data_IF_059104736188
#
_entry.id   IF_059104736188
#
_cell.length_a   1.000
_cell.length_b   1.000
_cell.length_c   1.000
_cell.angle_alpha   90.00
_cell.angle_beta   90.00
_cell.angle_gamma   90.00
#
_symmetry.space_group_name_H-M   'P 1'
#
loop_
_entity.id
_entity.type
_entity.pdbx_description
1 polymer ?
#
# COMPACT_ATOMS: atom_id res chain seq x y z
N UNK A 1 -13.42 -47.13 23.03
CA UNK A 1 -12.34 -46.18 22.26
C UNK A 1 -12.12 -46.19 20.65
N UNK A 2 -12.76 -44.83 20.92
CA UNK A 2 -13.25 -44.46 19.34
C UNK A 2 -12.18 -43.74 19.06
N UNK A 3 -11.44 -43.82 17.44
CA UNK A 3 -10.47 -43.62 16.78
C UNK A 3 -10.95 -42.07 16.59
N UNK A 4 -11.00 -40.76 17.14
CA UNK A 4 -11.29 -39.31 16.40
C UNK A 4 -10.23 -38.97 15.26
N UNK A 5 -10.99 -39.43 14.13
CA UNK A 5 -10.09 -39.00 12.53
C UNK A 5 -10.29 -37.83 12.60
N UNK A 6 -9.83 -36.67 12.59
CA UNK A 6 -9.90 -35.28 12.16
C UNK A 6 -9.30 -35.37 10.69
N UNK A 7 -10.75 -35.07 10.01
CA UNK A 7 -10.88 -34.14 8.68
C UNK A 7 -10.27 -32.84 8.56
N UNK A 8 -9.14 -33.88 7.86
CA UNK A 8 -8.02 -32.10 6.90
C UNK A 8 -8.93 -31.91 5.66
N UNK A 9 -9.76 -30.64 5.86
CA UNK A 9 -10.33 -29.79 4.95
C UNK A 9 -8.94 -29.20 4.12
N UNK A 10 -8.99 -30.09 2.97
CA UNK A 10 -8.06 -29.46 1.83
C UNK A 10 -8.67 -28.27 1.54
N UNK A 11 -7.52 -27.43 0.67
CA UNK A 11 -7.46 -26.31 0.51
C UNK A 11 -9.04 -25.71 -0.66
N UNK A 12 -9.73 -24.79 -0.27
CA UNK A 12 -10.85 -24.61 -1.35
C UNK A 12 -10.38 -24.04 -2.66
N UNK A 13 -11.14 -24.77 -3.79
CA UNK A 13 -10.30 -24.48 -5.23
C UNK A 13 -10.72 -23.17 -5.46
N UNK A 14 -9.45 -23.07 -6.29
CA UNK A 14 -9.37 -21.60 -7.11
C UNK A 14 -10.71 -21.03 -7.27
N UNK A 15 -11.48 -21.96 -7.55
CA UNK A 15 -12.84 -21.03 -7.95
C UNK A 15 -13.72 -20.72 -7.01
N UNK A 16 -13.70 -21.57 -6.26
CA UNK A 16 -14.31 -21.02 -4.56
C UNK A 16 -14.15 -19.59 -4.44
N UNK A 17 -12.24 -19.40 -4.07
CA UNK A 17 -11.87 -18.36 -3.97
C UNK A 17 -12.26 -17.01 -5.02
N UNK A 18 -12.35 -16.91 -6.36
CA UNK A 18 -12.52 -16.67 -7.56
C UNK A 18 -14.07 -16.33 -7.12
N UNK A 19 -15.37 -16.58 -6.42
CA UNK A 19 -16.40 -15.91 -6.48
C UNK A 19 -16.72 -15.19 -4.94
N UNK A 20 -15.67 -14.72 -4.03
CA UNK A 20 -15.74 -14.19 -3.21
C UNK A 20 -14.81 -12.84 -3.47
N UNK A 21 -14.30 -12.44 -4.43
CA UNK A 21 -13.11 -11.38 -4.94
C UNK A 21 -14.78 -10.98 -6.16
N UNK A 22 -14.95 -9.37 -5.91
CA UNK A 22 -15.20 -8.59 -6.45
C UNK A 22 -14.48 -7.76 -7.35
N UNK A 23 -14.18 -8.43 -8.45
CA UNK A 23 -13.35 -7.64 -9.49
C UNK A 23 -13.99 -6.82 -10.04
N UNK A 24 -13.68 -5.31 -9.97
CA UNK A 24 -13.94 -4.30 -10.80
C UNK A 24 -13.59 -4.17 -11.89
N UNK A 25 -14.33 -4.70 -13.07
CA UNK A 25 -14.25 -4.27 -14.66
C UNK A 25 -14.46 -3.13 -14.96
N UNK A 26 -14.20 -2.28 -15.02
CA UNK A 26 -14.78 -0.61 -15.43
C UNK A 26 -15.29 -1.04 -17.06
N UNK A 27 -17.10 -1.05 -16.81
CA UNK A 27 -17.35 -1.00 -17.99
C UNK A 27 -17.25 0.49 -18.64
N UNK A 28 -16.62 0.75 -19.92
CA UNK A 28 -16.37 1.88 -20.78
C UNK A 28 -16.47 3.02 -20.06
N UNK A 29 -15.56 3.72 -19.01
CA UNK A 29 -14.88 4.96 -18.66
C UNK A 29 -14.38 5.33 -19.64
N UNK A 30 -14.85 6.37 -20.08
CA UNK A 30 -13.77 7.58 -20.72
C UNK A 30 -12.89 8.01 -19.57
N UNK A 31 -11.43 7.74 -19.87
CA UNK A 31 -10.31 8.14 -19.51
C UNK A 31 -10.18 9.93 -19.44
N UNK A 32 -11.02 10.51 -18.39
CA UNK A 32 -10.71 11.66 -18.27
C UNK A 32 -9.88 11.90 -16.82
N UNK A 33 -8.36 12.41 -17.35
CA UNK A 33 -7.28 12.31 -16.96
C UNK A 33 -7.12 14.22 -17.14
N UNK A 34 -6.93 15.06 -15.94
CA UNK A 34 -6.62 16.07 -16.09
C UNK A 34 -5.67 16.24 -17.14
N UNK A 35 -6.21 17.45 -18.17
CA UNK A 35 -4.97 17.99 -19.08
C UNK A 35 -3.88 18.82 -18.35
N UNK A 36 -2.82 18.10 -18.26
CA UNK A 36 -1.89 18.83 -18.26
C UNK A 36 -0.35 18.86 -19.34
N UNK A 37 -0.49 20.12 -19.45
CA UNK A 37 -0.11 20.54 -20.79
C UNK A 37 1.65 20.71 -21.06
N UNK A 38 2.14 19.85 -20.02
CA UNK A 38 3.88 19.23 -20.33
C UNK A 38 4.12 17.79 -19.65
N UNK A 39 3.88 17.07 -20.23
CA UNK A 39 3.68 15.71 -19.82
C UNK A 39 4.77 15.12 -21.15
N UNK A 40 5.74 14.30 -20.63
CA UNK A 40 6.81 13.75 -21.42
C UNK A 40 6.22 12.76 -22.33
N UNK A 41 6.51 12.39 -23.38
CA UNK A 41 6.18 11.56 -24.41
C UNK A 41 5.86 10.11 -23.56
N UNK A 42 4.37 10.07 -22.78
CA UNK A 42 4.43 8.80 -22.49
C UNK A 42 4.73 7.50 -23.82
N UNK A 43 5.76 6.62 -23.19
CA UNK A 43 6.49 5.56 -24.07
C UNK A 43 4.92 4.38 -23.39
N UNK A 44 5.24 3.26 -24.34
CA UNK A 44 3.90 2.04 -23.76
C UNK A 44 4.97 1.66 -22.90
N UNK A 45 4.49 2.13 -21.42
CA UNK A 45 5.30 1.57 -20.59
C UNK A 45 3.96 0.83 -19.34
N UNK A 46 4.16 0.01 -18.85
CA UNK A 46 3.50 -0.67 -17.82
C UNK A 46 4.38 -0.56 -16.22
N UNK A 47 2.90 -0.23 -15.45
CA UNK A 47 3.98 -0.38 -13.69
C UNK A 47 2.86 -1.11 -13.37
N UNK A 48 3.61 -1.54 -12.19
CA UNK A 48 2.40 -1.74 -11.19
C UNK A 48 2.77 -1.28 -9.97
N UNK A 49 1.59 -0.78 -9.23
CA UNK A 49 1.98 0.35 -8.07
C UNK A 49 1.48 -0.78 -6.57
N UNK A 50 2.11 -0.52 -5.50
CA UNK A 50 1.72 -0.96 -4.35
C UNK A 50 0.62 -0.07 -3.55
N UNK A 51 -0.30 -0.46 -3.33
CA UNK A 51 -1.23 0.39 -3.02
C UNK A 51 -2.14 0.00 -2.01
N UNK A 52 -1.63 0.68 -0.67
CA UNK A 52 -1.86 0.48 1.09
C UNK A 52 -3.61 1.02 1.23
N UNK A 53 -3.61 2.36 0.34
CA UNK A 53 -4.63 3.15 0.53
C UNK A 53 -4.58 4.58 1.63
N UNK A 54 -3.36 4.26 2.04
CA UNK A 54 -2.84 5.58 2.77
C UNK A 54 -2.02 6.70 2.00
N UNK A 55 -1.86 7.98 2.90
CA UNK A 55 -1.29 8.80 2.23
C UNK A 55 -0.26 8.97 1.16
N UNK A 56 0.77 7.99 1.32
CA UNK A 56 2.06 8.00 0.63
C UNK A 56 1.98 7.29 -0.28
N UNK A 57 1.00 5.60 -0.81
CA UNK A 57 0.88 5.35 -1.57
C UNK A 57 0.28 5.59 -2.76
N UNK A 58 -1.01 6.62 -2.34
CA UNK A 58 -1.69 7.27 -3.15
C UNK A 58 -1.13 8.01 -3.73
N UNK A 59 -0.31 8.72 -3.09
CA UNK A 59 0.08 10.02 -3.78
C UNK A 59 0.77 9.45 -4.55
N UNK A 60 1.91 8.81 -4.79
CA UNK A 60 2.78 7.41 -5.37
C UNK A 60 1.95 7.22 -6.37
N UNK A 61 0.58 6.60 -6.21
CA UNK A 61 -0.29 6.01 -7.50
C UNK A 61 -0.68 7.43 -8.08
N UNK A 62 -0.67 8.39 -7.94
CA UNK A 62 -0.76 9.75 -8.75
C UNK A 62 0.07 9.99 -9.52
N UNK A 63 1.39 10.18 -8.74
CA UNK A 63 2.51 10.25 -9.47
C UNK A 63 3.17 9.48 -10.81
N UNK A 64 2.96 8.39 -10.68
CA UNK A 64 3.08 7.20 -11.16
C UNK A 64 2.07 7.39 -13.01
N UNK A 65 0.76 7.51 -12.66
CA UNK A 65 -0.05 8.00 -13.45
C UNK A 65 -0.07 9.52 -14.45
N UNK A 66 1.14 9.74 -14.44
CA UNK A 66 1.45 11.10 -14.59
C UNK A 66 2.79 10.41 -16.03
N UNK A 67 3.66 9.42 -15.33
CA UNK A 67 4.70 8.75 -16.23
C UNK A 67 4.71 7.60 -16.68
N UNK A 68 3.74 6.72 -16.44
CA UNK A 68 2.85 5.59 -17.10
C UNK A 68 1.83 5.59 -17.82
N UNK A 69 1.44 4.89 -18.87
CA UNK A 69 0.30 4.27 -20.01
C UNK A 69 -0.05 3.77 -19.54
N UNK A 70 -0.03 2.84 -18.55
CA UNK A 70 -1.35 1.36 -18.46
C UNK A 70 -0.31 0.91 -16.34
N UNK A 71 -1.61 1.56 -15.62
CA UNK A 71 -1.06 1.33 -14.11
C UNK A 71 -1.73 0.43 -13.46
N UNK A 72 -1.08 -0.33 -12.75
CA UNK A 72 -1.81 -1.55 -12.11
C UNK A 72 -1.46 -1.19 -10.66
N UNK A 73 -2.73 -1.04 -9.72
CA UNK A 73 -2.47 -1.02 -8.55
C UNK A 73 -2.45 -2.17 -7.80
N UNK A 74 -2.21 -2.94 -6.78
CA UNK A 74 -2.28 -4.09 -5.92
C UNK A 74 -2.18 -3.81 -4.46
N UNK A 75 -3.37 -4.37 -3.67
CA UNK A 75 -3.17 -4.71 -2.56
C UNK A 75 -3.38 -5.66 -1.74
N UNK A 76 -3.36 -5.21 -0.49
CA UNK A 76 -2.79 -6.45 0.74
C UNK A 76 -3.90 -6.81 1.23
N UNK A 77 -4.83 -7.85 1.67
CA UNK A 77 -5.08 -8.44 3.11
C UNK A 77 -4.02 -9.48 3.73
N UNK A 78 -3.13 -8.74 4.79
CA UNK A 78 -2.22 -9.46 5.43
C UNK A 78 -2.58 -10.40 6.51
N UNK A 79 -3.90 -9.67 7.10
CA UNK A 79 -4.34 -10.38 8.62
C UNK A 79 -4.51 -9.22 9.41
N UNK A 80 -4.68 -7.59 9.24
CA UNK A 80 -4.70 -6.80 9.55
C UNK A 80 -5.94 -6.38 9.92
N UNK A 81 -6.02 -5.90 11.39
CA UNK A 81 -7.34 -5.36 12.11
C UNK A 81 -8.18 -4.97 11.53
N UNK A 82 -7.86 -4.37 10.36
CA UNK A 82 -9.40 -3.73 9.78
C UNK A 82 -9.01 -3.99 8.00
N UNK A 83 -10.38 -3.31 7.31
CA UNK A 83 -10.00 -3.34 6.06
C UNK A 83 -9.99 -1.88 5.18
N UNK A 84 -9.68 -0.67 6.14
CA UNK A 84 -10.66 0.29 5.75
C UNK A 84 -9.15 1.09 4.87
N UNK A 85 -7.82 0.70 4.65
CA UNK A 85 -6.75 0.75 4.27
C UNK A 85 -7.18 0.67 2.71
N UNK A 86 -7.68 -0.55 2.51
CA UNK A 86 -7.90 -1.38 1.38
C UNK A 86 -8.81 -0.87 0.51
N UNK A 87 -9.81 -0.68 1.24
CA UNK A 87 -11.05 -0.01 1.09
C UNK A 87 -11.08 1.52 0.36
N UNK A 88 -10.02 2.01 0.91
CA UNK A 88 -9.76 3.42 0.48
C UNK A 88 -8.76 3.33 -1.11
N UNK A 89 -7.90 1.89 -0.99
CA UNK A 89 -7.42 2.11 -2.33
C UNK A 89 -8.47 1.83 -3.10
N UNK A 90 -9.13 0.92 -2.90
CA UNK A 90 -10.25 0.70 -3.90
C UNK A 90 -11.11 1.84 -4.47
N UNK A 91 -11.52 2.91 -3.62
CA UNK A 91 -12.76 4.03 -3.72
C UNK A 91 -11.51 4.81 -4.69
N UNK A 92 -10.48 4.97 -4.23
CA UNK A 92 -9.48 6.05 -4.68
C UNK A 92 -8.87 5.03 -6.63
N UNK A 93 -9.12 4.53 -6.59
CA UNK A 93 -9.13 3.41 -7.79
C UNK A 93 -10.00 3.47 -8.73
N UNK A 94 -11.45 3.15 -8.57
CA UNK A 94 -12.94 3.33 -8.78
C UNK A 94 -12.90 4.74 -8.87
N UNK A 95 -12.52 6.01 -7.90
CA UNK A 95 -12.12 7.26 -8.67
C UNK A 95 -10.94 7.76 -9.81
N UNK A 96 -10.37 6.91 -10.36
CA UNK A 96 -9.50 7.34 -11.03
C UNK A 96 -9.71 6.15 -12.62
N UNK A 97 -10.58 5.52 -12.14
CA UNK A 97 -11.09 4.47 -13.27
C UNK A 97 -9.68 3.46 -14.06
N UNK A 98 -9.53 3.28 -12.57
CA UNK A 98 -8.01 2.07 -12.93
C UNK A 98 -8.53 0.52 -12.40
N UNK A 99 -8.28 -0.22 -12.98
CA UNK A 99 -7.99 -1.71 -12.31
C UNK A 99 -7.41 -1.57 -10.58
N UNK A 100 -8.27 -2.25 -9.99
CA UNK A 100 -8.02 -2.63 -8.89
C UNK A 100 -7.95 -4.66 -8.60
N UNK A 101 -6.58 -4.58 -8.19
CA UNK A 101 -6.11 -6.01 -7.36
C UNK A 101 -6.29 -6.07 -5.92
N UNK A 102 -6.67 -7.17 -5.24
CA UNK A 102 -6.51 -7.15 -4.28
C UNK A 102 -5.92 -8.94 -4.13
N UNK A 103 -5.17 -9.14 -3.09
CA UNK A 103 -4.56 -9.99 -2.30
C UNK A 103 -4.97 -10.67 -1.08
N UNK A 104 -4.88 -12.08 -0.71
CA UNK A 104 -5.27 -12.08 0.60
C UNK A 104 -3.63 -13.01 0.83
N UNK A 105 -2.89 -12.80 1.80
CA UNK A 105 -1.90 -13.14 2.43
C UNK A 105 -1.95 -13.52 3.94
N UNK A 106 -2.35 -15.01 4.40
CA UNK A 106 -2.45 -14.76 5.67
C UNK A 106 -1.02 -15.26 6.66
N UNK A 107 -0.35 -13.68 6.36
CA UNK A 107 0.93 -12.67 6.82
C UNK A 107 0.97 -13.12 8.76
N UNK A 108 -0.70 -12.36 8.58
CA UNK A 108 -0.68 -12.38 10.34
C UNK A 108 -0.58 -13.19 11.06
N UNK A 109 -0.64 -14.97 10.65
CA UNK A 109 -0.65 -16.34 11.63
C UNK A 109 0.53 -16.49 11.45
N UNK A 110 1.79 -16.25 10.27
CA UNK A 110 3.08 -16.63 10.60
C UNK A 110 3.92 -16.03 11.13
N UNK A 111 4.13 -14.27 11.77
CA UNK A 111 4.29 -13.31 11.48
C UNK A 111 3.28 -12.31 12.40
N UNK A 112 3.13 -12.74 13.53
CA UNK A 112 1.76 -11.57 14.52
C UNK A 112 2.48 -10.56 15.00
N UNK A 113 2.08 -9.18 14.93
CA UNK A 113 2.66 -7.85 15.48
C UNK A 113 1.07 -7.07 16.16
N UNK A 114 1.05 -5.65 16.53
CA UNK A 114 0.04 -5.32 17.43
C UNK A 114 -1.19 -4.99 16.22
N UNK A 115 -0.26 -5.35 15.35
CA UNK A 115 -1.26 -4.65 13.52
C UNK A 115 -2.18 -6.22 13.00
N UNK A 116 -1.68 -7.18 13.71
CA UNK A 116 -2.51 -8.44 13.35
C UNK A 116 -2.66 -8.71 14.13
N UNK A 117 -2.66 -9.14 15.60
CA UNK A 117 -3.34 -9.81 16.21
C UNK A 117 -4.18 -8.83 17.26
N UNK A 118 -5.19 -9.70 17.53
CA UNK A 118 -6.17 -9.12 18.08
C UNK A 118 -6.42 -8.87 19.89
N UNK A 119 -5.22 -10.06 20.20
CA UNK A 119 -4.60 -9.34 21.91
C UNK A 119 -3.77 -8.52 22.17
N UNK A 120 -3.15 -8.27 21.14
CA UNK A 120 -2.06 -7.16 20.87
C UNK A 120 -2.41 -5.55 21.17
N UNK A 121 -2.64 -4.43 22.21
CA UNK A 121 -3.20 -3.29 21.95
C UNK A 121 -2.11 -2.50 20.75
N UNK A 122 -2.90 -1.51 20.06
CA UNK A 122 -1.82 -0.54 18.94
C UNK A 122 -1.31 0.36 19.97
N UNK A 123 0.21 0.48 20.08
CA UNK A 123 1.34 1.48 20.86
C UNK A 123 0.59 3.24 20.09
N UNK A 124 0.21 3.61 21.46
CA UNK A 124 -0.02 5.97 21.10
C UNK A 124 1.31 5.72 21.34
N UNK A 125 1.48 7.04 20.69
CA UNK A 125 2.87 7.79 20.78
C UNK A 125 3.19 8.83 19.78
N UNK A 126 4.48 9.12 20.08
CA UNK A 126 5.31 9.62 18.43
C UNK A 126 5.83 8.38 17.69
N UNK A 127 5.71 8.35 16.14
CA UNK A 127 6.01 7.43 15.53
C UNK A 127 7.46 6.75 15.37
N UNK A 128 8.44 7.43 15.94
CA UNK A 128 9.52 7.08 16.51
C UNK A 128 9.99 6.48 17.44
N UNK A 129 8.73 6.67 18.32
CA UNK A 129 9.54 5.72 19.80
C UNK A 129 9.66 4.18 19.90
N UNK A 130 10.21 4.06 20.30
CA UNK A 130 10.32 2.31 20.57
C UNK A 130 9.44 1.62 21.06
N UNK A 131 8.14 1.80 21.33
CA UNK A 131 6.87 1.34 21.15
C UNK A 131 6.50 0.59 20.17
N UNK A 132 6.69 1.56 19.10
CA UNK A 132 6.18 1.92 17.42
C UNK A 132 7.11 0.29 16.77
N UNK A 133 7.90 -0.33 16.99
CA UNK A 133 8.58 -1.41 16.55
C UNK A 133 7.39 -2.59 16.42
N UNK A 134 6.73 -2.36 17.88
CA UNK A 134 5.18 -3.86 18.22
C UNK A 134 4.20 -3.42 16.76
N UNK A 135 4.56 -2.54 15.93
CA UNK A 135 3.56 -2.47 14.45
C UNK A 135 4.30 -3.00 13.65
N UNK A 136 5.46 -3.29 13.42
CA UNK A 136 6.12 -4.01 12.48
C UNK A 136 5.42 -5.44 12.23
N UNK A 137 5.17 -5.45 11.09
CA UNK A 137 4.98 -7.39 10.70
C UNK A 137 5.74 -8.04 9.69
N UNK A 138 6.12 -8.38 10.51
CA UNK A 138 8.02 -8.80 10.20
C UNK A 138 7.98 -9.38 8.90
N UNK A 139 9.04 -9.11 7.72
CA UNK A 139 9.23 -9.83 6.62
C UNK A 139 7.86 -8.40 5.70
N UNK A 140 6.94 -8.12 6.17
CA UNK A 140 5.58 -7.52 5.15
C UNK A 140 6.17 -6.96 3.42
N UNK A 141 7.29 -6.15 3.41
CA UNK A 141 7.49 -5.68 2.62
C UNK A 141 8.35 -6.16 1.74
N UNK A 142 9.16 -7.32 1.81
CA UNK A 142 10.17 -8.10 1.07
C UNK A 142 8.23 -8.98 0.04
N UNK A 143 7.38 -9.52 1.26
CA UNK A 143 6.11 -10.82 1.06
C UNK A 143 5.52 -9.67 -0.58
N UNK A 144 5.25 -8.15 -0.02
CA UNK A 144 4.38 -7.93 -0.81
C UNK A 144 5.10 -7.27 -2.03
N UNK A 145 6.45 -7.09 -2.24
CA UNK A 145 7.22 -6.48 -3.19
C UNK A 145 7.18 -7.96 -4.67
N UNK A 146 7.43 -9.24 -3.59
CA UNK A 146 7.32 -10.24 -4.25
C UNK A 146 6.58 -10.55 -5.29
N UNK A 147 4.84 -10.44 -4.51
CA UNK A 147 3.83 -10.45 -5.07
C UNK A 147 3.61 -10.14 -6.20
N UNK A 148 4.08 -8.31 -5.95
CA UNK A 148 3.77 -7.09 -6.85
C UNK A 148 4.74 -7.62 -8.06
N UNK A 149 6.00 -8.25 -7.81
CA UNK A 149 6.76 -8.22 -9.16
C UNK A 149 5.94 -9.71 -10.00
N UNK A 150 5.54 -10.30 -9.30
CA UNK A 150 4.94 -12.04 -9.83
C UNK A 150 3.93 -11.12 -11.18
N UNK A 151 2.92 -9.92 -9.97
CA UNK A 151 1.76 -9.71 -10.91
C UNK A 151 2.59 -8.92 -11.86
N UNK A 152 3.49 -7.84 -11.71
CA UNK A 152 4.10 -7.27 -13.10
C UNK A 152 4.57 -8.10 -14.18
N UNK A 153 5.09 -9.30 -13.76
CA UNK A 153 5.94 -10.37 -14.85
C UNK A 153 4.37 -10.72 -15.76
N UNK A 154 3.47 -11.46 -14.83
CA UNK A 154 2.07 -11.58 -15.65
C UNK A 154 1.26 -10.89 -16.26
N UNK A 155 1.41 -9.20 -16.12
CA UNK A 155 1.55 -8.07 -17.00
C UNK A 155 2.17 -7.60 -18.28
N UNK A 156 3.78 -8.32 -18.38
CA UNK A 156 4.71 -7.62 -19.10
C UNK A 156 4.82 -6.20 -18.65
N UNK A 157 4.89 -5.86 -17.35
CA UNK A 157 5.73 -5.14 -16.97
C UNK A 157 6.52 -5.07 -16.02
N UNK A 158 7.48 -3.83 -16.50
CA UNK A 158 8.22 -3.55 -16.18
C UNK A 158 9.25 -3.33 -14.60
N UNK A 159 8.31 -1.95 -14.59
CA UNK A 159 8.16 -1.69 -13.18
C UNK A 159 7.25 -2.21 -11.92
N UNK A 160 7.74 -1.83 -10.92
CA UNK A 160 7.24 -2.37 -9.80
C UNK A 160 7.38 -0.66 -8.48
N UNK A 161 6.55 0.03 -8.19
CA UNK A 161 6.74 1.29 -7.64
C UNK A 161 6.14 0.79 -5.76
N UNK A 162 7.10 1.43 -5.11
CA UNK A 162 6.61 1.10 -3.73
C UNK A 162 7.13 2.28 -2.91
N UNK A 163 6.16 2.57 -1.56
CA UNK A 163 5.51 3.81 -1.13
C UNK A 163 6.66 3.86 0.26
N UNK A 164 7.84 3.41 -0.04
CA UNK A 164 8.65 3.38 1.39
C UNK A 164 9.31 5.29 1.43
N UNK A 165 9.40 5.76 2.55
CA UNK A 165 9.49 6.77 2.55
C UNK A 165 10.69 7.25 3.98
N UNK A 166 11.26 8.58 4.28
CA UNK A 166 12.80 8.34 4.83
C UNK A 166 12.19 8.46 7.14
N UNK A 167 10.67 9.08 7.16
CA UNK A 167 10.39 8.36 8.47
C UNK A 167 9.95 6.69 8.89
N UNK A 168 9.80 5.98 7.42
CA UNK A 168 9.96 4.61 8.12
C UNK A 168 11.46 4.30 8.50
N UNK A 169 12.43 4.74 8.37
CA UNK A 169 13.69 4.16 8.40
C UNK A 169 13.96 3.65 10.19
N UNK A 170 13.54 4.89 10.47
CA UNK A 170 13.80 4.62 12.03
C UNK A 170 13.15 3.08 12.78
N UNK A 171 11.91 2.26 12.01
CA UNK A 171 11.49 1.44 13.15
C UNK A 171 11.22 0.14 11.90
N UNK A 172 11.45 0.57 11.06
CA UNK A 172 10.82 -0.86 9.78
C UNK A 172 12.22 -0.81 9.24
N UNK A 173 12.89 -1.80 9.04
CA UNK A 173 14.05 -2.68 8.63
C UNK A 173 14.16 -2.40 7.12
N UNK A 174 12.86 -2.97 6.93
CA UNK A 174 12.08 -3.43 5.27
C UNK A 174 11.70 -2.06 4.51
N UNK A 175 11.98 -0.86 5.02
CA UNK A 175 11.90 0.41 4.56
C UNK A 175 13.15 1.19 4.08
N UNK A 176 14.24 0.68 4.28
CA UNK A 176 15.73 1.34 4.48
C UNK A 176 15.94 1.06 3.45
N UNK A 177 17.41 1.92 2.50
CA UNK A 177 17.61 1.80 1.61
C UNK A 177 18.45 0.53 1.45
N UNK A 178 19.14 0.45 2.17
CA UNK A 178 20.06 -1.26 1.88
C UNK A 178 18.99 -2.63 1.93
N UNK A 179 17.88 -2.20 2.34
CA UNK A 179 16.64 -3.40 1.78
C UNK A 179 16.10 -2.75 0.69
N UNK A 180 16.03 -1.78 0.14
CA UNK A 180 15.55 -0.96 -0.95
C UNK A 180 16.33 -1.93 -2.19
N UNK A 181 18.14 -1.42 -2.17
CA UNK A 181 19.02 -1.79 -2.74
C UNK A 181 19.07 -3.15 -3.17
N UNK A 182 19.16 -4.32 -2.13
CA UNK A 182 18.90 -5.22 -2.34
C UNK A 182 17.84 -6.22 -2.83
N UNK A 183 16.82 -5.38 -2.70
CA UNK A 183 15.43 -6.30 -3.36
C UNK A 183 15.22 -5.88 -4.35
N UNK A 184 16.04 -4.77 -5.25
CA UNK A 184 16.42 -4.15 -6.60
C UNK A 184 17.25 -5.43 -7.11
N UNK A 185 17.89 -5.62 -6.32
CA UNK A 185 18.89 -6.44 -7.32
C UNK A 185 18.24 -8.25 -7.26
N UNK A 186 17.89 -8.29 -6.54
CA UNK A 186 16.23 -9.84 -6.45
C UNK A 186 15.60 -10.02 -7.43
N UNK A 187 15.03 -8.63 -7.87
CA UNK A 187 14.18 -8.39 -9.11
C UNK A 187 14.99 -8.32 -10.53
N UNK A 188 15.77 -7.70 -10.48
CA UNK A 188 16.69 -8.30 -11.63
C UNK A 188 16.81 -9.40 -11.87
N UNK A 189 16.96 -10.09 -10.95
CA UNK A 189 17.17 -11.45 -11.61
C UNK A 189 16.20 -12.38 -11.66
N UNK A 190 14.85 -12.29 -11.29
CA UNK A 190 13.67 -13.04 -11.15
C UNK A 190 12.73 -13.51 -12.20
N UNK A 191 13.31 -12.40 -13.68
CA UNK A 191 12.62 -13.12 -14.75
C UNK A 191 13.45 -13.23 -15.79
N UNK A 192 13.10 -13.04 -17.37
CA UNK A 192 13.80 -13.26 -18.51
C UNK A 192 14.20 -11.77 -19.33
N UNK A 193 13.37 -11.03 -17.95
CA UNK A 193 13.48 -9.34 -18.88
C UNK A 193 13.50 -8.75 -17.37
N UNK A 194 14.83 -7.55 -17.11
CA UNK A 194 14.79 -6.86 -15.86
C UNK A 194 13.36 -6.07 -15.26
N UNK A 195 13.29 -6.30 -14.25
CA UNK A 195 11.98 -5.90 -13.53
C UNK A 195 12.72 -4.87 -12.52
N UNK A 196 12.41 -3.47 -12.25
CA UNK A 196 12.49 -2.66 -11.69
C UNK A 196 12.15 -2.42 -10.41
N UNK A 197 12.45 -2.06 -9.62
CA UNK A 197 12.15 -1.34 -8.17
C UNK A 197 12.15 0.00 -8.01
N UNK A 198 10.93 0.45 -7.85
CA UNK A 198 10.99 2.07 -7.95
C UNK A 198 10.53 2.64 -6.47
N UNK A 199 11.17 3.31 -5.96
CA UNK A 199 10.91 3.45 -4.48
C UNK A 199 11.25 5.34 -4.73
N UNK A 200 10.80 6.11 -5.16
CA UNK A 200 10.73 7.50 -5.72
C UNK A 200 10.95 9.06 -4.11
N UNK A 201 10.03 7.79 -3.04
CA UNK A 201 10.14 8.90 -2.23
C UNK A 201 11.01 8.83 -0.63
N UNK A 202 11.66 7.54 -1.24
CA UNK A 202 12.87 6.69 0.27
C UNK A 202 13.99 7.66 0.80
N UNK A 203 13.98 8.83 0.58
CA UNK A 203 14.59 9.97 1.76
C UNK A 203 14.11 10.88 1.71
N UNK A 204 12.53 11.31 1.61
CA UNK A 204 11.46 12.18 1.85
C UNK A 204 10.80 11.97 2.80
N UNK A 205 9.90 12.95 3.50
CA UNK A 205 9.48 13.77 4.78
C UNK A 205 8.30 13.38 4.01
N UNK A 206 7.40 12.73 4.89
CA UNK A 206 5.82 12.54 4.81
C UNK A 206 4.99 14.34 4.59
N UNK A 207 6.05 15.34 4.25
CA UNK A 207 5.49 16.32 4.42
C UNK A 207 5.59 16.97 2.82
N UNK A 208 7.00 16.25 2.14
CA UNK A 208 7.22 16.63 0.93
C UNK A 208 6.59 15.63 0.44
N UNK A 209 5.69 14.44 0.28
CA UNK A 209 4.75 13.78 -0.27
C UNK A 209 3.51 14.16 0.02
N UNK A 210 3.47 14.93 1.00
CA UNK A 210 2.00 15.80 1.56
C UNK A 210 2.20 16.91 0.28
N UNK A 211 2.94 17.43 0.26
CA UNK A 211 3.05 18.64 -0.64
C UNK A 211 2.78 18.15 -2.28
N UNK A 212 3.88 17.12 -2.54
CA UNK A 212 3.81 16.73 -3.77
C UNK A 212 2.12 16.13 -4.29
N UNK A 213 1.41 15.33 -3.18
CA UNK A 213 0.24 14.98 -3.55
C UNK A 213 -0.63 16.33 -3.81
N UNK A 214 -0.64 17.14 -3.31
CA UNK A 214 -1.28 18.67 -2.81
C UNK A 214 -1.34 19.01 -4.30
N UNK A 215 0.13 19.12 -5.09
CA UNK A 215 0.11 19.59 -6.09
C UNK A 215 -0.60 18.37 -7.69
N UNK A 216 -0.57 17.16 -7.27
CA UNK A 216 -0.95 15.60 -7.96
C UNK A 216 -2.41 16.06 -7.65
N UNK A 217 -3.36 17.10 -7.16
CA UNK A 217 -4.63 16.71 -6.67
C UNK A 217 -5.32 15.32 -5.98
N UNK A 218 -4.28 14.92 -5.51
CA UNK A 218 -4.96 14.08 -4.31
C UNK A 218 -6.01 14.39 -3.57
N UNK A 219 -6.95 13.53 -4.15
CA UNK A 219 -7.84 13.35 -2.91
C UNK A 219 -7.97 12.46 -1.38
N UNK A 220 -7.09 13.12 -0.25
CA UNK A 220 -6.64 13.01 0.40
C UNK A 220 -7.96 12.35 1.61
N UNK A 221 -9.16 12.88 1.54
CA UNK A 221 -10.11 12.22 2.20
C UNK A 221 -11.05 10.85 1.98
N UNK A 222 -10.49 10.41 0.67
CA UNK A 222 -10.33 8.99 0.37
C UNK A 222 -9.45 8.01 0.75
N UNK A 223 -8.06 8.67 1.20
CA UNK A 223 -6.88 8.10 2.31
C UNK A 223 -7.14 7.66 3.43
N UNK A 224 -6.52 6.10 4.22
CA UNK A 224 -6.65 6.08 5.55
C UNK A 224 -5.30 6.02 5.58
N UNK A 225 -5.04 6.13 7.55
CA UNK A 225 -3.54 6.03 7.99
C UNK A 225 -3.98 5.07 9.07
N UNK A 226 -4.97 5.51 10.18
CA UNK A 226 -5.25 5.00 11.22
C UNK A 226 -5.24 3.68 11.44
N UNK A 227 -4.62 3.23 12.30
CA UNK A 227 -4.46 1.27 12.86
C UNK A 227 -5.76 1.27 13.69
N UNK A 228 -6.67 1.98 14.71
CA UNK A 228 -7.51 1.44 14.93
C UNK A 228 -8.88 0.84 13.93
N UNK A 229 -8.77 1.36 12.48
CA UNK A 229 -9.70 1.12 11.60
C UNK A 229 -11.15 1.72 11.89
N UNK A 230 -11.54 2.81 12.78
CA UNK A 230 -12.88 2.86 13.34
C UNK A 230 -13.37 3.63 12.40
N UNK A 231 -14.87 4.44 12.88
CA UNK A 231 -15.03 5.25 11.78
C UNK A 231 -14.78 6.66 11.66
N UNK A 232 -14.03 6.85 13.02
CA UNK A 232 -13.45 7.95 12.88
C UNK A 232 -11.91 7.51 13.52
N UNK A 233 -10.64 7.97 12.67
CA UNK A 233 -9.17 7.97 13.36
C UNK A 233 -9.02 8.21 14.73
N UNK A 234 -7.75 7.58 15.29
CA UNK A 234 -7.93 7.92 16.86
C UNK A 234 -7.06 9.14 16.98
N UNK A 235 -6.47 9.85 16.28
CA UNK A 235 -5.16 10.99 16.25
C UNK A 235 -3.98 10.58 17.42
N UNK A 236 -3.85 9.72 17.63
CA UNK A 236 -2.89 9.13 18.65
C UNK A 236 -2.30 8.20 18.62
N UNK A 237 -2.34 7.25 17.69
CA UNK A 237 -1.72 6.39 17.23
C UNK A 237 -0.02 6.35 16.43
N UNK A 238 0.77 5.97 16.06
CA UNK A 238 2.04 6.39 15.53
C UNK A 238 1.42 7.65 13.75
N UNK A 239 0.80 6.28 13.33
CA UNK A 239 0.70 6.72 11.69
C UNK A 239 -0.67 8.22 11.83
N UNK A 240 -0.91 8.28 12.75
CA UNK A 240 -2.06 9.47 13.11
C UNK A 240 -1.25 11.02 13.45
N UNK A 241 -0.02 10.30 14.31
CA UNK A 241 0.90 11.93 14.65
C UNK A 241 1.56 12.47 13.56
N UNK A 242 1.92 10.89 12.94
CA UNK A 242 2.54 11.70 11.63
C UNK A 242 1.94 11.94 10.96
N UNK A 243 0.45 11.63 10.38
CA UNK A 243 -0.14 12.25 9.66
C UNK A 243 -0.21 14.02 9.84
N UNK A 244 -1.20 13.80 10.98
CA UNK A 244 -1.30 15.50 11.78
C UNK A 244 -0.56 16.23 11.82
N UNK A 245 0.65 15.94 11.45
CA UNK A 245 2.03 16.58 11.92
C UNK A 245 2.32 17.18 10.28
N UNK A 246 2.56 15.81 9.33
CA UNK A 246 2.71 16.34 7.91
C UNK A 246 1.99 17.76 7.49
N UNK A 247 0.57 17.54 7.52
CA UNK A 247 -0.49 18.23 7.11
C UNK A 247 -0.78 19.83 8.19
N UNK A 248 0.29 19.46 9.13
CA UNK A 248 0.39 21.50 10.14
C UNK A 248 1.61 21.38 9.45
N UNK A 249 2.47 20.98 9.04
CA UNK A 249 3.94 21.25 8.93
C UNK A 249 4.01 22.10 7.18
N UNK A 250 3.07 21.25 6.03
CA UNK A 250 2.11 22.01 5.00
C UNK A 250 1.36 23.04 5.06
N UNK A 251 0.76 23.70 6.23
CA UNK A 251 -0.32 24.16 6.97
C UNK A 251 -1.25 23.77 5.50
N UNK A 252 -1.84 22.86 5.97
CA UNK A 252 -3.03 22.56 5.01
C UNK A 252 -4.06 21.99 5.76
N UNK A 253 -5.40 21.75 5.91
CA UNK A 253 -6.28 20.91 6.86
C UNK A 253 -6.20 19.75 6.73
N UNK A 254 -6.27 18.79 6.91
CA UNK A 254 -6.77 17.18 7.12
C UNK A 254 -8.29 16.84 6.61
N UNK A 255 -8.47 16.40 5.48
CA UNK A 255 -9.77 16.26 5.48
C UNK A 255 -10.39 14.65 6.09
N UNK A 256 -9.69 14.17 6.88
CA UNK A 256 -10.09 13.06 7.32
C UNK A 256 -10.50 14.04 8.65
N UNK A 257 -11.51 12.89 9.58
CA UNK A 257 -12.15 13.32 10.89
C UNK A 257 -11.16 12.46 11.59
N UNK A 258 -10.96 13.01 12.71
CA UNK A 258 -10.92 12.14 14.23
C UNK A 258 -11.44 12.25 15.51
N UNK A 259 -11.74 11.53 16.45
CA UNK A 259 -11.78 11.37 17.64
C UNK A 259 -11.07 12.59 18.59
N UNK A 260 -12.36 13.07 19.07
CA UNK A 260 -11.95 14.25 20.35
C UNK A 260 -10.76 13.48 21.30
#
# INVERSE_FOLDING_TARGET
>A
MKSNEGRIVGPASVQELERSKGEFVPSEVTKVYPKITDVPTRYNRKAVVILSGGMDSTTLLYDVLRQMEEVYPISFHYGQKHNREVNSAFDTCRKLGLPFKSLQIPLGLVAPSSLTSKDTDIPKGHYEDESMKQTAVPNRNMVFISFATAYAIGLGAEEVYYGAHGGDHAIYPDCRPEFVDAMSDVMRLCDYKEIKLQVPYLYWTKADILKRGTELGVDYSLTWTCYEGKELACGKCGACAERLEAFRDVGVEDPIKYKD
#
